data_IF_839737617260
#
_entry.id   IF_839737617260
#
_cell.length_a   1.000
_cell.length_b   1.000
_cell.length_c   1.000
_cell.angle_alpha   90.00
_cell.angle_beta   90.00
_cell.angle_gamma   90.00
#
_symmetry.space_group_name_H-M   'P 1'
#
loop_
_entity.id
_entity.type
_entity.pdbx_description
1 polymer ?
#
# COMPACT_ATOMS: atom_id res chain seq x y z
N UNK A 1 13.79 -9.68 -11.84
CA UNK A 1 12.49 -8.98 -11.42
C UNK A 1 13.49 -8.74 -10.26
N UNK A 2 13.33 -7.08 -10.25
CA UNK A 2 13.60 -6.38 -9.26
C UNK A 2 13.52 -6.51 -7.88
N UNK A 3 14.28 -7.18 -7.05
CA UNK A 3 14.08 -7.73 -5.56
C UNK A 3 14.31 -6.89 -4.44
N UNK A 4 14.35 -5.72 -4.94
CA UNK A 4 14.07 -4.12 -3.75
C UNK A 4 12.48 -3.77 -4.02
N UNK A 5 12.55 -3.59 -2.26
CA UNK A 5 10.91 -3.37 -1.07
C UNK A 5 10.64 -2.07 -1.90
N UNK A 6 9.95 -2.04 -3.50
CA UNK A 6 9.13 -0.69 -4.12
C UNK A 6 8.14 0.16 -2.35
N UNK A 7 9.27 0.93 -1.56
CA UNK A 7 8.33 1.68 -0.37
C UNK A 7 7.53 2.92 -1.18
N UNK A 8 6.31 3.46 -0.83
CA UNK A 8 5.81 4.54 -1.09
C UNK A 8 6.61 5.73 -1.35
N UNK A 9 7.95 5.50 -0.87
CA UNK A 9 9.19 7.03 -0.55
C UNK A 9 9.82 6.50 -1.50
N UNK A 10 9.91 5.55 -2.52
CA UNK A 10 10.49 5.08 -3.89
C UNK A 10 9.61 5.22 -5.07
N UNK A 11 8.08 5.75 -4.93
CA UNK A 11 7.79 6.20 -6.28
C UNK A 11 7.27 7.78 -5.76
N UNK A 12 7.69 8.54 -4.81
CA UNK A 12 8.48 9.93 -4.94
C UNK A 12 9.23 10.27 -6.12
N UNK A 13 10.21 9.50 -5.92
CA UNK A 13 11.18 9.85 -6.57
C UNK A 13 11.27 10.09 -8.37
N UNK A 14 10.16 8.35 -8.88
CA UNK A 14 9.85 8.67 -10.04
C UNK A 14 8.09 9.38 -10.20
N UNK A 15 7.29 9.67 -9.68
CA UNK A 15 6.30 10.43 -10.46
C UNK A 15 6.05 11.61 -9.89
N UNK A 16 7.00 11.92 -8.62
CA UNK A 16 7.10 13.25 -8.44
C UNK A 16 5.87 13.81 -7.52
N UNK A 17 5.80 12.78 -6.79
CA UNK A 17 4.35 13.12 -6.05
C UNK A 17 5.02 12.84 -4.58
N UNK A 18 4.45 13.64 -3.33
CA UNK A 18 4.62 13.52 -1.75
C UNK A 18 4.23 12.31 -1.63
N UNK A 19 5.20 11.39 -1.03
CA UNK A 19 5.20 9.91 -0.75
C UNK A 19 4.99 9.68 0.62
N UNK A 20 4.78 10.27 1.57
CA UNK A 20 4.24 10.86 2.59
C UNK A 20 2.37 10.56 2.85
N UNK A 21 1.82 11.85 2.17
CA UNK A 21 0.68 11.84 1.81
C UNK A 21 -0.11 10.82 0.74
N UNK A 22 0.88 9.93 -0.30
CA UNK A 22 0.74 8.70 -0.66
C UNK A 22 0.53 7.43 -0.27
N UNK A 23 1.42 6.99 0.85
CA UNK A 23 1.29 6.41 2.01
C UNK A 23 0.27 6.43 2.53
N UNK A 24 0.15 7.54 3.09
CA UNK A 24 -1.55 7.60 4.00
C UNK A 24 -2.83 6.81 3.42
N UNK A 25 -2.64 7.80 2.14
CA UNK A 25 -3.88 7.54 0.78
C UNK A 25 -3.62 5.96 0.88
N UNK A 26 -2.72 5.60 0.49
CA UNK A 26 -3.19 4.07 -0.40
C UNK A 26 -3.59 3.20 1.25
N UNK A 27 -2.94 3.43 2.46
CA UNK A 27 -3.28 2.75 3.50
C UNK A 27 -4.84 2.90 4.17
N UNK A 28 -5.39 4.04 3.60
CA UNK A 28 -6.31 4.23 4.09
C UNK A 28 -7.41 4.53 3.04
N UNK A 29 -7.39 4.68 2.09
CA UNK A 29 -8.46 5.02 0.78
C UNK A 29 -8.08 4.37 -0.21
N UNK A 30 -6.95 4.85 -0.62
CA UNK A 30 -6.62 3.74 -2.62
C UNK A 30 -6.59 2.26 -2.45
N UNK A 31 -6.19 1.53 -1.53
CA UNK A 31 -6.04 0.18 -1.56
C UNK A 31 -6.80 -0.55 -1.99
N UNK A 32 -8.19 -0.25 -1.69
CA UNK A 32 -9.19 -0.82 -0.93
C UNK A 32 -9.46 -1.50 0.20
N UNK A 33 -8.25 -1.89 0.79
CA UNK A 33 -8.13 -2.62 2.05
C UNK A 33 -9.28 -2.89 2.57
N UNK A 34 -9.70 -1.56 3.51
CA UNK A 34 -10.86 -1.22 4.34
C UNK A 34 -12.51 -1.81 3.56
N UNK A 35 -12.79 -1.85 2.43
CA UNK A 35 -13.59 -2.44 1.97
C UNK A 35 -13.60 -3.90 1.25
N UNK A 36 -12.58 -4.57 1.72
CA UNK A 36 -12.21 -5.71 0.69
C UNK A 36 -13.02 -7.02 1.53
N UNK A 37 -13.97 -7.54 1.02
CA UNK A 37 -15.02 -8.27 1.59
C UNK A 37 -14.19 -9.47 2.00
N UNK A 38 -13.21 -10.03 1.74
CA UNK A 38 -12.30 -10.83 2.44
C UNK A 38 -11.70 -10.58 3.77
N UNK A 39 -11.89 -9.11 4.19
CA UNK A 39 -11.14 -8.65 5.04
C UNK A 39 -11.15 -9.16 6.73
N UNK A 40 -12.27 -9.55 6.73
CA UNK A 40 -12.47 -10.37 7.98
C UNK A 40 -11.81 -11.58 8.41
N UNK A 41 -11.28 -12.18 7.27
CA UNK A 41 -10.75 -13.34 7.03
C UNK A 41 -9.01 -13.37 6.89
N UNK A 42 -8.88 -11.95 6.94
CA UNK A 42 -7.56 -11.63 6.10
C UNK A 42 -6.44 -12.27 7.34
N UNK A 43 -6.74 -12.42 9.00
CA UNK A 43 -6.44 -12.44 10.05
C UNK A 43 -5.75 -14.07 10.13
N UNK A 44 -6.93 -14.76 9.43
CA UNK A 44 -6.46 -16.35 9.20
C UNK A 44 -5.67 -17.07 8.69
N UNK A 45 -5.13 -15.89 7.74
CA UNK A 45 -4.00 -16.29 6.61
C UNK A 45 -2.94 -15.43 6.92
N UNK A 46 -2.58 -14.99 8.16
CA UNK A 46 -1.40 -14.32 8.50
C UNK A 46 -0.48 -15.26 9.66
N UNK A 47 -0.12 -16.44 8.74
CA UNK A 47 0.59 -17.48 10.04
C UNK A 47 2.15 -16.79 10.40
#
# INVERSE_FOLDING_TARGET
>A
METSPVTCRTLEEFYHIDGHTFEKQYKEVLSGYRNWEQLSHAGEWML
#
